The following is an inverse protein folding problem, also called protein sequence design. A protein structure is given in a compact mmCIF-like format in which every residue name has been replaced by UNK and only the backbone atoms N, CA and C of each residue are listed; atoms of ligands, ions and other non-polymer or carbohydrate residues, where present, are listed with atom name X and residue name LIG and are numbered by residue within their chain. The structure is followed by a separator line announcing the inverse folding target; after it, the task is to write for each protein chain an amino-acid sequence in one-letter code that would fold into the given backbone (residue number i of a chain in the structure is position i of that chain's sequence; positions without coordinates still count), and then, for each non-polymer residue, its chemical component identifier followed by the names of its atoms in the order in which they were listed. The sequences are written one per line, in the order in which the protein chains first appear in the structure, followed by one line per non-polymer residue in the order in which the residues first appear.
data_IF_208768382033
#
_entry.id   IF_208768382033
#
_cell.length_a   1.000
_cell.length_b   1.000
_cell.length_c   1.000
_cell.angle_alpha   90.00
_cell.angle_beta   90.00
_cell.angle_gamma   90.00
#
_symmetry.space_group_name_H-M   'P 1'
#
loop_
_entity.id
_entity.type
_entity.pdbx_description
1 polymer ?
#
# COMPACT_ATOMS: atom_id res chain seq x y z
N UNK A 1 -12.45 -8.09 20.93
CA UNK A 1 -11.62 -8.86 21.21
C UNK A 1 -10.52 -8.72 20.78
N UNK A 2 -9.78 -8.79 22.02
CA UNK A 2 -8.35 -8.43 22.29
C UNK A 2 -7.57 -9.16 20.83
N UNK A 3 -6.19 -8.60 19.88
CA UNK A 3 -5.97 -8.69 19.13
C UNK A 3 -4.61 -8.95 19.73
N UNK A 4 -4.17 -10.03 19.30
CA UNK A 4 -2.76 -10.59 20.27
C UNK A 4 -1.39 -10.82 19.17
N UNK A 5 -2.07 -11.67 18.00
CA UNK A 5 -0.95 -12.21 17.26
C UNK A 5 -1.61 -11.99 15.89
N UNK A 6 -0.49 -11.24 14.93
CA UNK A 6 -0.94 -10.56 13.32
C UNK A 6 0.14 -11.68 13.02
N UNK A 7 -1.32 -12.16 11.27
CA UNK A 7 -0.61 -12.46 10.33
C UNK A 7 -0.48 -11.74 9.56
N UNK A 8 0.90 -12.14 8.22
CA UNK A 8 0.58 -11.20 7.16
C UNK A 8 1.00 -11.84 6.15
N UNK A 9 -0.40 -11.45 4.78
CA UNK A 9 0.48 -12.11 3.54
C UNK A 9 1.52 -11.33 2.80
N UNK A 10 2.80 -12.38 2.28
CA UNK A 10 3.54 -11.31 1.44
C UNK A 10 4.64 -10.81 2.34
N UNK A 11 5.71 -11.42 1.62
CA UNK A 11 6.90 -10.08 2.70
C UNK A 11 7.63 -9.46 1.65
N UNK A 12 6.77 -9.03 0.59
CA UNK A 12 7.32 -8.29 -0.37
C UNK A 12 7.50 -6.39 0.37
N UNK A 13 7.27 -5.57 -0.20
CA UNK A 13 7.51 -3.91 0.23
C UNK A 13 6.90 -3.86 0.94
N UNK A 14 5.25 -3.95 1.19
CA UNK A 14 4.41 -3.66 1.66
C UNK A 14 3.92 -4.18 3.07
N UNK A 15 4.02 -5.77 2.68
CA UNK A 15 4.02 -7.04 4.26
C UNK A 15 5.15 -6.76 4.74
N UNK A 16 6.49 -6.37 4.36
CA UNK A 16 7.28 -6.51 5.53
C UNK A 16 7.46 -5.40 5.88
N UNK A 17 6.72 -4.13 5.87
CA UNK A 17 6.64 -3.08 6.32
C UNK A 17 5.23 -2.82 7.39
N UNK A 18 4.17 -3.96 6.85
CA UNK A 18 3.00 -4.19 7.98
C UNK A 18 4.10 -4.96 9.15
N UNK A 19 4.39 -5.96 9.10
CA UNK A 19 5.27 -6.60 9.50
C UNK A 19 5.58 -6.16 10.70
N UNK A 20 6.87 -5.64 10.18
CA UNK A 20 7.51 -4.43 10.84
C UNK A 20 6.93 -3.48 12.06
N UNK A 21 5.78 -3.20 11.46
CA UNK A 21 5.02 -1.94 12.80
C UNK A 21 4.13 -3.00 13.24
N UNK A 22 3.70 -3.72 13.17
CA UNK A 22 2.69 -4.93 13.89
C UNK A 22 4.02 -5.59 15.31
N UNK A 23 4.74 -5.67 14.79
CA UNK A 23 6.04 -6.65 15.91
C UNK A 23 6.66 -5.37 16.40
N UNK A 24 6.71 -3.46 16.22
CA UNK A 24 7.10 -2.85 16.67
C UNK A 24 6.23 -2.15 17.70
N UNK A 25 4.75 -2.27 17.79
CA UNK A 25 3.72 -2.40 18.50
C UNK A 25 3.53 -3.14 19.68
N UNK A 26 4.72 -4.34 19.05
CA UNK A 26 4.80 -5.85 20.36
C UNK A 26 3.47 -7.45 20.11
N UNK A 27 3.10 -6.95 18.79
CA UNK A 27 2.65 -8.18 18.33
C UNK A 27 3.49 -9.49 17.85
N UNK A 28 2.68 -10.27 18.55
CA UNK A 28 3.09 -11.84 17.58
C UNK A 28 2.77 -11.62 16.17
N UNK A 29 3.82 -11.74 15.21
CA UNK A 29 3.91 -11.56 13.97
C UNK A 29 4.45 -12.68 13.05
N UNK A 30 3.38 -13.19 12.35
CA UNK A 30 3.95 -14.69 11.71
C UNK A 30 3.60 -13.83 9.59
N UNK A 31 4.57 -13.78 9.31
CA UNK A 31 4.59 -13.64 8.19
C UNK A 31 4.84 -14.81 6.64
N UNK A 32 3.62 -15.30 6.03
CA UNK A 32 3.78 -16.15 4.66
C UNK A 32 4.00 -15.56 4.27
N UNK A 33 4.90 -16.35 3.20
CA UNK A 33 5.43 -16.47 2.00
C UNK A 33 4.89 -17.56 0.87
N UNK A 34 5.57 -17.63 -0.11
CA UNK A 34 5.32 -18.84 -1.05
C UNK A 34 6.63 -19.19 -1.31
N UNK A 35 7.96 -18.78 -0.48
CA UNK A 35 9.45 -19.85 -0.35
C UNK A 35 10.17 -18.62 0.67
N UNK A 36 10.66 -19.71 1.25
CA UNK A 36 11.63 -19.13 2.28
C UNK A 36 12.56 -18.05 1.97
N UNK A 37 12.97 -18.03 0.30
CA UNK A 37 13.84 -16.99 -0.10
C UNK A 37 13.20 -15.73 -0.28
N UNK A 38 11.80 -15.68 -0.31
CA UNK A 38 11.06 -14.74 -0.50
C UNK A 38 11.20 -14.03 1.29
N UNK A 39 11.26 -15.21 1.91
CA UNK A 39 11.01 -15.02 3.63
C UNK A 39 12.43 -14.30 4.20
N UNK A 40 13.37 -15.37 3.81
CA UNK A 40 14.47 -14.05 3.67
C UNK A 40 14.89 -12.88 3.60
N UNK A 41 14.58 -12.61 1.93
CA UNK A 41 14.43 -10.96 1.77
C UNK A 41 13.99 -10.02 1.97
N UNK A 42 12.94 -10.48 2.78
CA UNK A 42 11.68 -9.52 3.27
C UNK A 42 12.01 -9.66 4.65
N UNK A 43 12.27 -10.52 5.50
CA UNK A 43 13.23 -10.35 6.66
C UNK A 43 14.46 -9.29 6.67
N UNK A 44 15.78 -9.57 5.62
CA UNK A 44 16.70 -8.72 5.38
C UNK A 44 16.28 -7.33 5.22
N UNK A 45 15.09 -6.74 4.61
CA UNK A 45 14.69 -5.60 4.42
C UNK A 45 13.95 -5.24 5.54
N UNK A 46 13.77 -5.91 6.52
CA UNK A 46 12.69 -5.28 7.81
C UNK A 46 14.73 -4.99 8.90
N UNK A 47 15.59 -6.05 9.13
CA UNK A 47 16.46 -5.77 9.49
C UNK A 47 17.68 -4.56 9.28
N UNK A 48 16.96 -4.09 7.67
CA UNK A 48 18.44 -2.85 7.37
C UNK A 48 16.98 -1.79 7.36
N UNK A 49 16.31 -1.77 7.82
CA UNK A 49 15.35 -0.97 8.26
C UNK A 49 15.21 -0.52 9.62
N UNK A 50 15.07 -1.44 10.70
CA UNK A 50 15.49 -1.78 12.17
C UNK A 50 16.64 -0.90 12.27
N UNK A 51 17.36 -1.28 11.67
CA UNK A 51 19.22 -0.46 12.25
C UNK A 51 19.45 0.40 11.63
N UNK A 52 18.70 0.96 10.32
CA UNK A 52 18.59 2.64 10.42
C UNK A 52 17.90 3.36 11.29
N UNK A 53 16.62 2.42 11.95
CA UNK A 53 16.16 3.13 13.20
C UNK A 53 17.01 3.06 14.41
N UNK A 54 17.47 2.29 14.53
CA UNK A 54 18.92 2.58 15.78
C UNK A 54 19.71 3.22 15.70
N UNK A 55 20.19 3.22 14.37
CA UNK A 55 20.91 4.27 13.78
C UNK A 55 20.67 5.84 14.15
N UNK A 56 19.78 5.93 14.27
CA UNK A 56 18.87 7.68 14.29
C UNK A 56 18.67 7.69 15.57
N UNK A 57 19.12 6.99 16.68
CA UNK A 57 18.45 6.71 17.82
C UNK A 57 16.48 6.86 18.07
N UNK A 58 16.03 6.62 17.41
CA UNK A 58 14.67 5.97 17.30
C UNK A 58 14.41 4.86 18.35
N UNK A 59 14.90 3.98 17.80
CA UNK A 59 14.96 2.98 18.59
C UNK A 59 16.58 1.95 19.74
N UNK A 60 15.77 1.42 20.41
CA UNK A 60 17.21 0.90 21.00
C UNK A 60 17.60 -0.42 20.57
N UNK A 61 19.32 -0.39 20.81
CA UNK A 61 19.57 -2.35 20.40
C UNK A 61 18.41 -2.75 21.03
N UNK A 62 18.33 -2.78 22.18
CA UNK A 62 17.30 -4.30 22.86
C UNK A 62 16.20 -3.71 22.30
N UNK A 63 15.88 -2.39 21.81
CA UNK A 63 14.23 -2.69 21.14
C UNK A 63 14.32 -3.25 19.36
N UNK A 64 15.34 -3.26 19.09
CA UNK A 64 15.60 -4.13 17.79
C UNK A 64 15.63 -5.56 17.88
N UNK A 65 16.85 -5.92 19.08
CA UNK A 65 15.84 -7.15 19.63
C UNK A 65 14.50 -7.97 19.47
N UNK A 66 14.20 -6.93 20.08
CA UNK A 66 12.74 -7.50 21.03
C UNK A 66 11.89 -7.57 19.73
N UNK A 67 12.17 -6.42 18.65
CA UNK A 67 10.95 -6.28 17.51
C UNK A 67 11.47 -7.86 16.90
N UNK A 68 12.39 -8.54 16.22
CA UNK A 68 12.84 -9.14 15.66
C UNK A 68 12.71 -10.28 16.23
N UNK A 69 12.47 -10.79 17.65
CA UNK A 69 12.12 -12.04 18.40
C UNK A 69 10.29 -12.21 18.37
N UNK A 70 9.44 -10.71 17.72
CA UNK A 70 8.38 -11.29 17.59
C UNK A 70 7.95 -11.62 15.87
N UNK A 71 9.09 -11.69 15.08
CA UNK A 71 8.53 -11.84 13.97
C UNK A 71 9.14 -13.38 13.22
N UNK A 72 8.14 -14.18 13.16
CA UNK A 72 7.98 -15.64 12.82
C UNK A 72 7.78 -15.63 10.97
N UNK A 73 8.47 -16.48 10.05
CA UNK A 73 7.93 -16.51 8.94
C UNK A 73 8.13 -17.89 8.58
N UNK A 74 6.72 -18.24 7.65
CA UNK A 74 6.41 -19.62 7.12
C UNK A 74 5.62 -19.54 5.66
N UNK A 75 5.75 -20.56 4.91
CA UNK A 75 5.53 -21.06 3.73
C UNK A 75 4.12 -21.79 3.96
N UNK A 76 3.44 -22.14 5.02
CA UNK A 76 2.19 -22.67 5.81
C UNK A 76 1.01 -21.84 6.03
N UNK A 77 -0.16 -22.17 5.22
CA UNK A 77 -1.41 -21.14 5.60
C UNK A 77 -1.73 -21.88 7.43
N UNK A 78 -1.37 -23.43 7.74
CA UNK A 78 -1.63 -23.43 9.11
C UNK A 78 -0.97 -22.84 10.29
N UNK A 79 0.01 -22.26 10.17
CA UNK A 79 0.65 -21.36 11.35
C UNK A 79 -0.35 -19.99 10.94
N UNK A 80 -0.91 -20.10 10.31
CA UNK A 80 -1.91 -18.73 10.66
C UNK A 80 -3.38 -18.90 11.49
N UNK A 81 -3.92 -19.71 11.26
CA UNK A 81 -5.08 -20.32 11.97
C UNK A 81 -5.74 -19.68 12.88
N UNK A 82 -4.51 -19.61 14.37
CA UNK A 82 -4.69 -18.88 15.30
C UNK A 82 -4.57 -17.13 15.48
N UNK A 83 -4.51 -16.55 14.35
CA UNK A 83 -4.18 -15.18 14.08
C UNK A 83 -5.41 -14.35 14.52
N UNK A 84 -5.56 -13.43 15.10
CA UNK A 84 -6.47 -12.53 15.72
C UNK A 84 -6.95 -11.81 14.59
N UNK A 85 -6.05 -10.99 13.84
CA UNK A 85 -6.24 -10.58 12.42
C UNK A 85 -5.32 -10.90 10.90
N UNK A 86 -5.69 -10.92 10.24
CA UNK A 86 -4.24 -11.38 9.03
C UNK A 86 -4.93 -9.83 7.71
N UNK A 87 -3.57 -9.03 7.58
CA UNK A 87 -3.18 -8.63 6.85
C UNK A 87 -2.82 -8.98 5.06
N UNK A 88 -3.45 -9.02 4.22
CA UNK A 88 -2.80 -9.37 3.05
C UNK A 88 -2.39 -8.22 2.41
N UNK A 89 -1.02 -8.72 1.70
CA UNK A 89 -0.20 -7.68 1.02
C UNK A 89 0.46 -8.17 -0.09
N UNK A 90 -0.56 -9.25 -0.93
CA UNK A 90 0.11 -10.37 -2.17
C UNK A 90 0.09 -9.38 -2.83
N UNK A 91 0.42 -9.96 -4.14
CA UNK A 91 0.15 -9.31 -5.41
C UNK A 91 -1.47 -8.65 -6.04
N UNK A 92 -1.54 -7.67 -6.46
CA UNK A 92 -2.44 -6.84 -6.65
C UNK A 92 -3.32 -7.57 -7.72
N UNK A 93 -3.70 -9.21 -7.94
CA UNK A 93 -4.36 -10.01 -8.75
C UNK A 93 -5.44 -10.46 -7.89
N UNK A 94 -6.98 -10.27 -8.26
CA UNK A 94 -8.12 -10.31 -7.74
C UNK A 94 -8.71 -11.28 -7.43
N UNK A 95 -8.34 -12.21 -8.42
CA UNK A 95 -8.37 -14.04 -8.46
C UNK A 95 -7.30 -14.75 -7.61
N UNK A 96 -6.40 -14.71 -7.46
CA UNK A 96 -5.19 -15.08 -6.48
C UNK A 96 -5.65 -14.39 -4.86
N UNK A 97 -5.91 -13.26 -4.76
CA UNK A 97 -6.63 -12.68 -3.21
C UNK A 97 -7.90 -13.58 -3.00
N UNK A 98 -8.53 -14.23 -4.03
CA UNK A 98 -9.99 -14.53 -3.68
C UNK A 98 -9.46 -16.08 -3.35
N UNK A 99 -8.39 -16.94 -3.70
CA UNK A 99 -8.64 -18.17 -3.91
C UNK A 99 -7.68 -18.06 -2.39
N UNK A 100 -6.50 -17.53 -2.02
CA UNK A 100 -6.08 -16.93 -0.69
C UNK A 100 -7.14 -16.86 0.32
N UNK A 101 -7.95 -16.45 0.34
CA UNK A 101 -8.78 -15.46 1.54
C UNK A 101 -9.92 -16.93 1.54
N UNK A 102 -10.41 -17.95 0.68
CA UNK A 102 -10.80 -19.14 0.59
C UNK A 102 -10.28 -19.96 1.13
N UNK A 103 -8.56 -20.20 1.11
CA UNK A 103 -7.53 -21.24 1.77
C UNK A 103 -8.14 -20.88 3.22
N UNK A 104 -7.89 -19.70 3.79
CA UNK A 104 -7.55 -18.81 4.95
C UNK A 104 -8.92 -19.45 5.78
N UNK A 105 -10.16 -18.91 5.27
CA UNK A 105 -11.45 -18.84 5.77
C UNK A 105 -11.78 -20.63 6.31
N UNK A 106 -10.88 -21.70 5.51
CA UNK A 106 -11.13 -22.82 5.62
C UNK A 106 -10.62 -23.47 7.23
N UNK A 107 -9.06 -22.82 7.55
CA UNK A 107 -8.44 -22.83 8.98
C UNK A 107 -8.56 -21.97 9.91
N UNK A 108 -8.87 -20.87 9.50
CA UNK A 108 -8.80 -19.53 10.64
C UNK A 108 -9.99 -19.62 11.54
N UNK A 109 -9.62 -19.54 13.00
CA UNK A 109 -10.89 -19.37 14.10
C UNK A 109 -11.85 -18.21 13.63
N UNK A 110 -13.05 -18.78 13.73
CA UNK A 110 -13.94 -17.61 13.34
C UNK A 110 -14.28 -16.53 13.60
N UNK A 111 -13.42 -15.87 14.66
CA UNK A 111 -13.50 -14.44 15.09
C UNK A 111 -11.78 -13.94 14.70
N UNK A 112 -10.89 -14.55 13.69
CA UNK A 112 -10.35 -13.70 13.04
C UNK A 112 -10.77 -12.85 11.64
N UNK A 113 -10.30 -11.73 12.39
CA UNK A 113 -10.43 -10.52 10.73
C UNK A 113 -9.72 -10.66 9.75
N UNK A 114 -10.13 -10.57 8.58
CA UNK A 114 -9.73 -10.12 7.70
C UNK A 114 -9.42 -9.13 6.65
N UNK A 115 -8.07 -8.58 6.98
CA UNK A 115 -8.04 -7.43 6.40
C UNK A 115 -6.97 -7.48 4.90
N UNK A 116 -7.45 -6.88 3.76
CA UNK A 116 -6.61 -6.70 2.55
C UNK A 116 -6.22 -5.47 2.73
N UNK A 117 -4.88 -4.81 2.14
CA UNK A 117 -3.67 -3.96 1.89
C UNK A 117 -4.34 -3.28 0.46
N UNK A 118 -4.61 -3.80 -0.19
CA UNK A 118 -5.09 -2.95 -1.69
C UNK A 118 -5.58 -1.96 -1.40
N UNK A 119 -5.11 -1.54 -2.60
CA UNK A 119 -4.84 0.13 -3.55
C UNK A 119 -6.11 0.48 -4.20
N UNK A 120 -6.73 -0.70 -4.65
CA UNK A 120 -7.42 -0.17 -5.95
C UNK A 120 -8.38 -1.33 -6.13
N UNK A 121 -8.70 -2.35 -5.84
CA UNK A 121 -9.45 -3.20 -5.75
C UNK A 121 -10.42 -3.62 -4.56
N UNK A 122 -11.46 -3.62 -5.07
CA UNK A 122 -12.77 -4.11 -3.89
C UNK A 122 -12.91 -5.37 -3.24
N UNK A 123 -12.94 -4.29 -1.74
CA UNK A 123 -13.01 -5.35 -0.46
C UNK A 123 -13.95 -6.00 -0.51
N UNK A 124 -15.39 -5.55 -0.96
CA UNK A 124 -16.82 -6.06 -1.04
C UNK A 124 -16.52 -7.65 -2.16
N UNK A 125 -15.67 -6.96 -3.32
CA UNK A 125 -15.79 -8.32 -3.97
C UNK A 125 -14.78 -9.41 -3.78
N UNK A 126 -13.62 -8.97 -2.71
CA UNK A 126 -12.84 -10.08 -2.15
C UNK A 126 -13.25 -11.18 -1.14
N UNK A 127 -14.26 -10.38 -0.34
CA UNK A 127 -14.94 -10.85 0.70
C UNK A 127 -15.83 -12.06 0.35
N UNK A 128 -16.48 -11.73 -0.60
CA UNK A 128 -17.04 -12.80 -1.18
C UNK A 128 -16.48 -14.01 -1.29
N UNK A 129 -15.65 -14.13 -1.87
CA UNK A 129 -14.94 -15.59 -1.39
C UNK A 129 -14.70 -16.46 -0.33
N UNK A 130 -15.42 -15.81 0.53
CA UNK A 130 -15.43 -16.25 2.42
C UNK A 130 -16.89 -16.61 2.66
N UNK A 131 -16.81 -17.42 3.55
CA UNK A 131 -18.21 -17.13 4.42
C UNK A 131 -18.87 -16.43 4.73
N UNK A 132 -20.29 -16.57 4.83
CA UNK A 132 -21.22 -15.59 5.38
C UNK A 132 -20.56 -14.75 6.35
N UNK A 133 -20.52 -15.72 7.52
CA UNK A 133 -19.75 -15.70 8.51
C UNK A 133 -18.76 -14.42 9.24
N UNK A 134 -17.45 -14.83 7.97
CA UNK A 134 -16.31 -14.56 8.09
C UNK A 134 -16.68 -12.70 6.82
N UNK A 135 -17.57 -12.68 5.85
CA UNK A 135 -17.87 -11.57 5.34
C UNK A 135 -17.80 -10.51 6.16
N UNK A 136 -18.98 -10.69 7.30
CA UNK A 136 -18.85 -9.67 8.61
C UNK A 136 -17.52 -9.13 9.14
N UNK A 137 -16.34 -10.04 8.89
CA UNK A 137 -15.09 -9.63 9.63
C UNK A 137 -14.38 -9.32 8.76
N UNK A 138 -14.54 -8.68 7.06
CA UNK A 138 -13.64 -8.59 6.26
C UNK A 138 -14.12 -6.71 6.28
N UNK A 139 -12.55 -6.44 5.68
CA UNK A 139 -12.40 -5.03 6.03
C UNK A 139 -10.73 -4.75 4.87
N UNK A 140 -10.47 -3.19 5.15
CA UNK A 140 -9.82 -2.72 4.47
C UNK A 140 -8.75 -2.20 5.08
N UNK A 141 -7.35 -1.86 5.11
CA UNK A 141 -6.53 -1.63 6.11
C UNK A 141 -5.14 -1.51 4.98
N UNK A 142 -5.50 -0.21 4.24
CA UNK A 142 -4.65 0.53 3.09
C UNK A 142 -3.69 0.94 4.08
N UNK A 143 -2.26 0.92 3.75
CA UNK A 143 -1.25 1.39 4.19
C UNK A 143 -0.44 1.98 3.39
N UNK A 144 0.46 2.97 3.44
CA UNK A 144 1.09 4.10 2.31
C UNK A 144 3.18 3.75 2.67
N UNK A 145 3.73 3.53 1.46
CA UNK A 145 4.52 3.26 1.56
C UNK A 145 5.94 4.57 1.83
N UNK A 146 6.63 4.88 2.43
CA UNK A 146 7.01 3.21 3.28
C UNK A 146 6.65 3.14 4.54
N UNK A 147 5.65 1.97 5.04
CA UNK A 147 5.04 1.88 6.03
C UNK A 147 5.75 2.29 7.26
N UNK A 148 6.39 2.05 7.61
CA UNK A 148 7.67 2.12 8.79
C UNK A 148 7.21 3.86 8.98
N UNK A 149 7.54 4.12 8.32
CA UNK A 149 7.66 6.06 8.14
C UNK A 149 6.09 6.70 8.13
N UNK A 150 5.30 6.11 7.20
CA UNK A 150 3.86 6.69 6.58
C UNK A 150 3.01 6.30 7.86
N UNK A 151 2.51 8.04 8.30
CA UNK A 151 1.19 8.06 9.39
C UNK A 151 0.09 7.46 9.34
N UNK A 152 -0.33 7.41 7.43
CA UNK A 152 -1.80 7.11 7.62
C UNK A 152 -2.29 5.67 7.61
N UNK A 153 -3.22 5.21 7.75
CA UNK A 153 -3.49 3.62 7.38
C UNK A 153 -5.18 4.51 6.98
N UNK A 154 -5.76 3.78 5.50
CA UNK A 154 -7.56 4.11 5.57
C UNK A 154 -7.70 2.75 5.77
N UNK A 155 -8.67 2.87 7.08
CA UNK A 155 -9.28 1.29 7.11
C UNK A 155 -11.13 1.94 6.31
N UNK A 156 -11.06 0.92 5.50
CA UNK A 156 -12.21 0.32 4.47
C UNK A 156 -13.13 -0.06 5.08
N UNK A 157 -14.37 -0.16 5.09
CA UNK A 157 -15.61 -0.63 5.15
C UNK A 157 -16.43 -1.23 4.16
N UNK A 158 -16.62 -2.71 4.42
CA UNK A 158 -17.61 -3.17 3.38
C UNK A 158 -19.34 -2.92 3.50
N UNK A 159 -19.49 -3.65 3.22
CA UNK A 159 -21.47 -3.32 2.70
C UNK A 159 -21.66 -4.12 4.14
N UNK A 160 -20.85 -4.90 4.18
CA UNK A 160 -21.20 -6.09 5.32
C UNK A 160 -20.75 -6.44 6.80
N UNK A 161 -19.22 -5.62 6.80
CA UNK A 161 -18.56 -5.36 7.88
C UNK A 161 -19.07 -5.06 9.17
N UNK A 162 -19.48 -5.60 10.06
CA UNK A 162 -19.50 -5.53 11.55
C UNK A 162 -19.15 -4.13 11.72
N UNK A 163 -20.16 -3.22 12.48
CA UNK A 163 -19.40 -2.21 13.20
C UNK A 163 -18.13 -2.57 14.21
N UNK A 164 -18.19 -3.67 15.28
CA UNK A 164 -17.54 -3.94 16.05
C UNK A 164 -16.19 -4.17 15.29
N UNK A 165 -16.00 -4.92 14.47
CA UNK A 165 -14.96 -5.21 13.80
C UNK A 165 -14.55 -4.22 13.06
N UNK A 166 -15.20 -3.29 12.37
CA UNK A 166 -14.46 -2.10 12.06
C UNK A 166 -13.91 -1.11 12.74
N UNK A 167 -14.51 -0.61 14.28
CA UNK A 167 -14.04 0.19 15.07
C UNK A 167 -12.52 -0.90 15.66
N UNK A 168 -12.74 -2.27 16.10
CA UNK A 168 -11.67 -2.83 16.26
C UNK A 168 -10.59 -2.76 15.12
N UNK A 169 -10.31 -2.59 14.11
CA UNK A 169 -9.58 -2.33 12.72
C UNK A 169 -8.71 -0.90 13.14
N UNK A 170 -9.77 0.11 13.31
CA UNK A 170 -9.78 1.42 13.74
C UNK A 170 -8.59 1.52 14.76
N UNK A 171 -9.07 1.06 15.80
CA UNK A 171 -8.19 0.75 17.14
C UNK A 171 -6.79 -0.14 17.25
N UNK A 172 -6.80 -0.90 16.26
CA UNK A 172 -5.22 -1.79 15.66
C UNK A 172 -5.08 -0.75 15.07
N UNK A 173 -5.23 -0.16 14.06
CA UNK A 173 -4.65 1.31 13.23
C UNK A 173 -3.68 1.99 13.93
N UNK A 174 -4.18 2.61 15.44
CA UNK A 174 -3.88 3.38 16.25
C UNK A 174 -2.80 2.63 17.02
N UNK A 175 -3.04 1.79 17.28
CA UNK A 175 -1.80 0.83 18.39
C UNK A 175 -0.83 0.70 17.39
N UNK A 176 -0.79 0.61 16.12
CA UNK A 176 0.36 0.41 15.55
C UNK A 176 0.83 1.64 15.31
N UNK A 177 0.41 3.03 16.16
CA UNK A 177 1.42 4.13 15.70
C UNK A 177 0.55 4.94 14.52
N UNK A 178 -0.46 4.35 13.46
CA UNK A 178 -0.62 5.25 12.71
C UNK A 178 -2.45 6.50 13.11
N UNK A 179 -2.60 6.81 11.70
CA UNK A 179 -3.17 7.73 11.86
C UNK A 179 -4.49 6.99 11.16
N UNK A 180 -5.67 6.03 11.49
CA UNK A 180 -6.75 5.72 11.07
C UNK A 180 -7.71 6.55 9.96
N UNK A 181 -8.03 6.39 9.09
CA UNK A 181 -8.78 7.45 8.37
C UNK A 181 -9.99 6.10 7.82
N UNK A 182 -11.40 6.32 8.39
CA UNK A 182 -12.50 5.55 7.50
C UNK A 182 -13.22 6.11 6.33
N UNK A 183 -12.64 4.99 5.88
CA UNK A 183 -12.82 5.01 4.46
C UNK A 183 -14.35 3.79 3.72
N UNK A 184 -14.63 4.45 2.91
CA UNK A 184 -15.66 3.34 2.32
C UNK A 184 -14.93 2.64 1.21
N UNK A 185 -15.62 1.26 0.71
CA UNK A 185 -15.07 0.54 0.06
C UNK A 185 -15.57 1.32 -1.31
N UNK A 186 -14.64 2.16 -1.47
CA UNK A 186 -15.19 2.63 -3.08
C UNK A 186 -13.55 2.45 -3.85
N UNK A 187 -13.82 2.11 -5.54
CA UNK A 187 -12.39 2.35 -6.04
C UNK A 187 -11.66 3.26 -5.63
N UNK A 188 -10.09 3.03 -5.27
CA UNK A 188 -8.96 4.53 -4.84
C UNK A 188 -9.32 4.90 -3.56
N UNK A 189 -10.17 4.44 -2.55
CA UNK A 189 -10.46 5.36 -1.50
C UNK A 189 -10.98 6.33 -1.12
N UNK A 190 -9.75 7.33 -0.26
CA UNK A 190 -10.14 8.25 -0.24
C UNK A 190 -8.76 9.01 -0.69
N UNK A 191 -7.61 8.25 -0.36
CA UNK A 191 -6.33 8.94 -1.70
C UNK A 191 -6.01 9.10 -2.69
N UNK A 192 -6.40 8.02 -2.99
CA UNK A 192 -6.59 7.65 -5.07
C UNK A 192 -7.26 7.69 -5.35
N UNK A 193 -8.45 8.37 -4.97
CA UNK A 193 -9.95 8.82 -5.40
C UNK A 193 -9.35 10.32 -6.04
N UNK A 194 -8.46 11.05 -5.17
CA UNK A 194 -8.37 12.54 -5.54
C UNK A 194 -7.28 12.68 -5.75
N UNK A 195 -5.84 12.08 -5.64
CA UNK A 195 -4.35 11.93 -6.18
C UNK A 195 -4.72 11.62 -7.28
N UNK A 196 -4.92 10.59 -7.44
CA UNK A 196 -5.19 10.09 -9.34
C UNK A 196 -5.55 10.67 -10.23
N UNK A 197 -6.34 11.52 -10.13
CA UNK A 197 -7.07 12.59 -10.62
C UNK A 197 -6.20 13.60 -11.24
N UNK A 198 -5.59 14.12 -10.38
CA UNK A 198 -5.10 15.59 -9.97
C UNK A 198 -3.63 15.29 -10.52
N UNK A 199 -3.15 14.11 -10.44
CA UNK A 199 -2.05 14.10 -11.45
C UNK A 199 -2.17 13.62 -12.94
N UNK A 200 -3.16 12.68 -13.21
CA UNK A 200 -4.06 13.03 -14.72
C UNK A 200 -3.89 14.25 -15.02
N UNK A 201 -4.53 15.33 -14.15
CA UNK A 201 -4.78 16.31 -14.63
C UNK A 201 -3.87 17.21 -15.00
N UNK A 202 -2.47 17.22 -14.68
CA UNK A 202 -1.30 18.13 -14.75
C UNK A 202 -0.85 16.91 -15.57
N UNK A 203 -0.89 15.93 -16.02
CA UNK A 203 -0.16 15.72 -17.37
C UNK A 203 -1.20 16.23 -18.74
N UNK A 204 -2.42 16.36 -18.54
CA UNK A 204 -3.10 16.43 -19.80
C UNK A 204 -2.64 17.92 -19.90
N UNK A 205 -2.35 19.00 -18.54
CA UNK A 205 -1.83 20.57 -18.49
C UNK A 205 -0.60 20.29 -19.31
N UNK A 206 0.17 19.72 -19.22
CA UNK A 206 1.74 19.54 -19.50
C UNK A 206 1.18 19.07 -21.22
N UNK A 207 0.45 18.21 -21.67
CA UNK A 207 -0.04 17.96 -23.16
C UNK A 207 -0.54 18.99 -24.14
N UNK A 208 -1.55 20.00 -23.22
CA UNK A 208 -1.87 21.67 -23.59
C UNK A 208 -1.08 22.34 -24.13
N UNK A 209 0.29 22.35 -23.55
CA UNK A 209 1.16 23.26 -23.12
C UNK A 209 1.00 24.56 -22.41
N UNK A 210 0.10 24.60 -20.82
CA UNK A 210 0.01 25.06 -19.88
C UNK A 210 0.88 25.52 -19.30
N UNK A 211 2.40 24.79 -19.18
CA UNK A 211 3.18 24.97 -18.45
C UNK A 211 4.26 23.77 -18.62
N UNK A 212 5.24 24.12 -18.49
CA UNK A 212 6.53 23.17 -18.76
C UNK A 212 6.37 22.09 -17.59
N UNK A 213 7.24 20.85 -17.25
CA UNK A 213 7.26 19.95 -16.12
C UNK A 213 7.68 21.07 -14.93
N UNK A 214 8.92 21.71 -15.09
CA UNK A 214 9.23 22.21 -13.80
C UNK A 214 8.52 23.71 -13.45
N UNK A 215 7.88 24.17 -14.32
CA UNK A 215 6.95 25.54 -13.93
C UNK A 215 5.51 24.68 -13.59
N UNK A 216 5.04 23.93 -14.07
CA UNK A 216 3.70 22.95 -13.41
C UNK A 216 4.10 22.57 -12.29
N UNK A 217 5.12 21.34 -11.36
CA UNK A 217 5.68 21.20 -10.47
C UNK A 217 6.54 22.63 -9.35
N UNK A 218 6.47 23.29 -9.96
CA UNK A 218 7.06 25.09 -9.03
C UNK A 218 5.41 25.61 -8.55
N UNK A 219 4.50 25.64 -9.76
CA UNK A 219 3.87 26.34 -9.27
C UNK A 219 3.17 25.50 -7.90
N UNK A 220 2.48 24.30 -8.47
CA UNK A 220 1.58 23.23 -7.00
C UNK A 220 2.84 23.87 -5.68
N UNK A 221 3.83 23.49 -6.23
CA UNK A 221 5.11 23.51 -4.47
C UNK A 221 4.79 24.68 -4.26
N UNK A 222 4.86 25.99 -4.72
CA UNK A 222 5.17 26.95 -4.11
C UNK A 222 3.62 28.07 -4.14
N UNK A 223 2.28 27.46 -5.11
CA UNK A 223 1.05 28.19 -5.05
C UNK A 223 0.38 27.27 -4.01
N UNK A 224 0.26 25.93 -3.69
CA UNK A 224 -0.17 25.34 -3.29
C UNK A 224 0.13 24.49 -1.59
N UNK A 225 1.47 25.10 -1.79
CA UNK A 225 2.15 24.55 -0.88
C UNK A 225 2.47 22.86 -0.82
N UNK A 226 2.51 22.25 -1.73
CA UNK A 226 2.79 20.71 -1.87
C UNK A 226 4.19 20.53 -1.35
N UNK A 227 4.61 19.31 -0.56
CA UNK A 227 6.15 18.95 -0.67
C UNK A 227 6.83 18.61 -1.99
N UNK A 228 5.23 18.06 -2.55
CA UNK A 228 5.90 17.83 -4.19
C UNK A 228 5.37 18.20 -5.21
N UNK A 229 5.75 18.30 -6.15
CA UNK A 229 4.61 18.77 -7.36
C UNK A 229 4.41 17.52 -8.25
N UNK A 230 3.71 17.55 -9.05
CA UNK A 230 2.70 16.36 -9.60
C UNK A 230 3.76 15.21 -10.18
N UNK A 231 4.63 16.06 -11.47
CA UNK A 231 5.44 15.41 -12.16
C UNK A 231 6.88 14.34 -10.88
N UNK A 232 7.04 14.65 -10.17
CA UNK A 232 7.83 14.90 -8.95
C UNK A 232 7.36 13.53 -8.19
N UNK A 233 6.21 13.71 -8.16
CA UNK A 233 5.22 12.96 -7.19
C UNK A 233 4.38 11.71 -8.05
N UNK A 234 4.62 12.00 -9.00
CA UNK A 234 4.13 10.60 -10.34
C UNK A 234 5.61 10.07 -10.38
N UNK A 235 6.62 10.45 -11.02
CA UNK A 235 7.88 9.84 -10.80
C UNK A 235 8.37 9.29 -9.44
N UNK A 236 7.70 9.33 -8.37
CA UNK A 236 8.16 8.81 -6.89
C UNK A 236 7.40 7.85 -6.38
N UNK A 237 5.81 7.67 -7.14
CA UNK A 237 5.03 5.99 -6.60
C UNK A 237 5.07 5.60 -7.77
N UNK A 238 5.62 6.23 -9.13
CA UNK A 238 5.75 5.29 -10.37
C UNK A 238 4.41 5.12 -11.13
N UNK A 239 5.12 5.80 -12.53
CA UNK A 239 3.77 5.81 -14.16
C UNK A 239 3.29 4.99 -13.81
N UNK A 240 3.60 3.72 -14.19
CA UNK A 240 2.92 2.20 -14.27
C UNK A 240 1.82 1.92 -13.06
N UNK A 241 2.51 2.18 -11.73
CA UNK A 241 0.95 2.04 -11.04
C UNK A 241 0.81 3.04 -11.17
N UNK A 242 0.38 4.42 -11.33
CA UNK A 242 -0.55 5.59 -11.56
C UNK A 242 -1.24 5.17 -12.54
N UNK A 243 -0.79 4.97 -14.04
CA UNK A 243 -1.24 4.41 -14.97
C UNK A 243 -2.47 3.05 -14.39
N UNK A 244 -1.77 2.16 -14.16
CA UNK A 244 -2.55 1.13 -13.47
C UNK A 244 -3.84 1.41 -12.69
N UNK A 245 -3.56 2.07 -11.72
CA UNK A 245 -4.63 2.29 -11.03
C UNK A 245 -5.57 3.26 -11.40
N UNK A 246 -5.49 4.32 -12.69
CA UNK A 246 -6.39 5.12 -13.19
C UNK A 246 -7.10 4.40 -14.42
N UNK A 247 -6.53 2.93 -15.03
CA UNK A 247 -7.55 2.05 -15.78
C UNK A 247 -8.30 1.34 -14.73
N UNK A 248 -7.75 0.52 -13.60
CA UNK A 248 -9.03 0.56 -12.90
C UNK A 248 -10.30 1.26 -11.97
N UNK A 249 -9.58 2.43 -11.80
CA UNK A 249 -10.84 3.53 -11.67
C UNK A 249 -11.65 4.04 -12.69
N UNK A 250 -10.96 4.27 -13.88
CA UNK A 250 -11.66 4.11 -15.02
C UNK A 250 -12.86 3.28 -15.65
N UNK A 251 -12.50 2.14 -15.63
CA UNK A 251 -12.87 0.69 -15.70
C UNK A 251 -14.15 0.54 -14.91
N UNK A 252 -14.38 1.15 -13.38
CA UNK A 252 -15.08 1.37 -12.37
C UNK A 252 -15.93 1.92 -12.53
N UNK A 253 -15.70 3.52 -12.87
CA UNK A 253 -16.65 4.71 -12.92
C UNK A 253 -16.71 5.17 -14.24
N UNK A 254 -16.36 4.92 -15.29
CA UNK A 254 -16.60 5.07 -16.49
C UNK A 254 -16.40 7.12 -16.86
N UNK A 255 -16.06 7.51 -15.87
CA UNK A 255 -15.25 8.94 -15.78
C UNK A 255 -14.33 9.48 -16.49
N UNK A 256 -14.28 10.39 -17.67
CA UNK A 256 -13.09 11.02 -18.11
C UNK A 256 -11.71 11.46 -17.14
N UNK A 257 -12.53 11.80 -15.90
CA UNK A 257 -11.81 12.62 -15.25
C UNK A 257 -10.54 11.10 -14.57
N UNK A 258 -10.74 9.65 -15.16
CA UNK A 258 -9.84 8.75 -14.80
C UNK A 258 -9.07 8.25 -15.81
N UNK A 259 -9.64 8.39 -16.96
CA UNK A 259 -8.97 8.36 -18.61
C UNK A 259 -7.30 8.61 -18.58
N UNK A 260 -6.20 7.21 -18.46
CA UNK A 260 -5.39 8.11 -18.42
C UNK A 260 -5.07 8.81 -19.99
N UNK A 261 -4.41 9.95 -19.56
CA UNK A 261 -3.98 10.42 -20.65
C UNK A 261 -3.23 9.75 -21.50
N UNK A 262 -2.77 10.46 -23.07
CA UNK A 262 -2.02 9.70 -23.92
C UNK A 262 -0.23 9.51 -23.54
N UNK A 263 -0.28 11.00 -23.35
CA UNK A 263 0.92 10.27 -23.06
C UNK A 263 1.59 10.09 -21.50
N UNK A 264 0.80 9.86 -20.42
CA UNK A 264 1.18 8.63 -19.48
C UNK A 264 1.15 7.11 -20.30
N UNK A 265 0.47 6.62 -20.87
CA UNK A 265 0.54 5.68 -21.72
C UNK A 265 1.67 5.53 -22.62
N UNK A 266 1.59 6.34 -23.47
CA UNK A 266 3.43 6.08 -24.14
C UNK A 266 4.44 6.26 -23.64
N UNK A 267 4.67 6.89 -22.24
CA UNK A 267 5.55 6.53 -21.31
C UNK A 267 5.77 5.31 -20.52
N UNK A 268 4.68 5.03 -20.31
CA UNK A 268 4.91 3.32 -20.05
C UNK A 268 5.13 2.45 -20.87
N UNK A 269 4.30 2.42 -21.55
CA UNK A 269 5.00 1.64 -22.85
C UNK A 269 6.71 1.83 -23.06
N UNK A 270 7.06 2.50 -23.14
CA UNK A 270 8.18 2.91 -23.09
C UNK A 270 9.28 2.99 -22.09
N UNK A 271 8.63 1.98 -20.81
CA UNK A 271 9.48 1.73 -19.60
C UNK A 271 10.08 3.12 -19.25
N UNK A 272 9.56 4.58 -18.83
CA UNK A 272 9.19 5.69 -18.24
C UNK A 272 8.79 5.67 -17.24
N UNK A 273 8.80 5.03 -16.24
CA UNK A 273 8.52 4.61 -14.63
C UNK A 273 8.64 5.70 -13.69
N UNK A 274 9.88 6.31 -13.86
CA UNK A 274 9.81 6.89 -12.81
C UNK A 274 11.19 7.15 -12.21
N UNK A 275 11.50 7.16 -11.03
CA UNK A 275 12.91 7.00 -10.11
C UNK A 275 13.32 5.64 -10.21
N UNK A 276 12.19 4.63 -10.51
CA UNK A 276 12.29 3.07 -10.06
C UNK A 276 13.06 2.87 -11.50
N UNK A 277 12.78 3.16 -12.59
CA UNK A 277 13.27 2.96 -13.72
C UNK A 277 14.83 3.80 -14.14
N UNK A 278 14.96 4.91 -13.47
CA UNK A 278 15.99 6.28 -13.71
C UNK A 278 15.52 7.48 -14.27
N UNK A 279 13.99 7.09 -15.34
CA UNK A 279 13.66 8.03 -15.81
C UNK A 279 11.96 7.91 -15.75
N UNK A 280 11.90 8.87 -15.83
CA UNK A 280 10.16 9.56 -16.08
C UNK A 280 9.73 10.67 -16.53
N UNK A 281 9.32 11.75 -15.76
CA UNK A 281 8.93 13.27 -16.45
C UNK A 281 10.45 14.07 -16.00
N UNK A 282 11.12 13.41 -15.64
CA UNK A 282 13.10 13.39 -15.20
C UNK A 282 13.40 12.51 -15.54
N UNK A 283 14.73 12.74 -15.63
CA UNK A 283 15.84 11.84 -15.60
C UNK A 283 16.74 12.21 -14.30
N UNK A 284 16.70 10.87 -14.25
CA UNK A 284 17.52 10.49 -12.07
C UNK A 284 19.03 9.83 -12.70
N UNK A 285 19.21 9.77 -14.11
CA UNK A 285 20.37 8.99 -14.32
C UNK A 285 21.85 9.43 -13.67
N UNK A 286 21.70 10.41 -14.00
CA UNK A 286 23.20 11.45 -13.62
C UNK A 286 23.23 12.23 -12.26
N UNK A 287 21.84 12.44 -11.97
CA UNK A 287 21.47 12.86 -10.40
C UNK A 287 20.44 12.99 -10.13
N UNK A 288 20.14 12.13 -9.02
CA UNK A 288 19.21 11.61 -8.47
C UNK A 288 18.55 12.74 -7.24
N UNK A 289 19.52 13.64 -6.94
CA UNK A 289 18.76 14.49 -5.72
C UNK A 289 18.36 15.90 -7.08
N UNK A 290 19.49 16.05 -7.80
CA UNK A 290 18.89 17.03 -8.89
C UNK A 290 18.58 16.86 -10.28
N UNK A 291 17.28 16.25 -10.26
CA UNK A 291 16.86 15.59 -11.82
C UNK A 291 16.69 16.64 -12.72
N UNK A 292 17.00 16.37 -14.14
CA UNK A 292 17.03 17.26 -15.05
C UNK A 292 15.20 16.85 -15.96
N UNK A 293 14.46 17.80 -16.17
CA UNK A 293 13.46 17.39 -17.19
C UNK A 293 13.14 16.56 -18.54
N UNK A 294 12.55 15.39 -18.58
CA UNK A 294 12.73 15.47 -19.48
C UNK A 294 11.99 16.23 -20.91
N UNK A 295 12.22 15.95 -21.99
CA UNK A 295 11.54 16.51 -23.28
C UNK A 295 10.34 15.40 -24.28
N UNK A 296 9.36 15.69 -23.42
CA UNK A 296 8.59 15.13 -23.80
C UNK A 296 7.14 15.26 -24.54
N UNK A 297 6.74 16.65 -24.91
CA UNK A 297 6.22 16.90 -25.20
C UNK A 297 6.38 18.43 -26.63
#
# INVERSE_FOLDING_TARGET
MEIKKVGVLGCGLMGAGIAQVAATAGYETVVKEVSDEFIKKGFSGIEKSLAKFAEKGTITSEQQGQIRGRLSGTTSFEQLADCDIIIEAIIENLEEKRSTYQQLDAICKPETIFASNTSSLSITEMMTATSPERQQRFIGMHFFNPVPLMKLVEVVRTILTDADVYEQAVEFGKSLGKVPVRAGDKTGFIVNRLLVPYMLDAIRALEEGVGSIVDIDNAMKLGCGYPMGPFTLGDFVGLDTTYYIAEIMFNEFREKRFAPPPLLKRMVLAGLYGRKSGRGFYDYTKDAKNPTPMNLV
#
